data_IF_126989273556
#
_entry.id   IF_126989273556
#
_cell.length_a   1.000
_cell.length_b   1.000
_cell.length_c   1.000
_cell.angle_alpha   90.00
_cell.angle_beta   90.00
_cell.angle_gamma   90.00
#
_symmetry.space_group_name_H-M   'P 1'
#
loop_
_entity.id
_entity.type
_entity.pdbx_description
1 polymer ?
#
# COMPACT_ATOMS: atom_id res chain seq x y z
N UNK A 1 15.59 9.53 -10.05
CA UNK A 1 14.12 9.06 -11.01
C UNK A 1 13.33 9.12 -11.27
N UNK A 2 12.38 9.20 -12.22
CA UNK A 2 10.82 9.55 -12.39
C UNK A 2 9.91 8.35 -11.88
N UNK A 3 8.86 9.03 -11.34
CA UNK A 3 8.02 7.97 -10.64
C UNK A 3 7.37 6.78 -11.74
N UNK A 4 7.33 5.99 -12.04
CA UNK A 4 6.21 5.05 -12.64
C UNK A 4 4.82 5.02 -12.00
N UNK A 5 3.54 5.69 -12.64
CA UNK A 5 2.62 5.40 -12.15
C UNK A 5 1.97 4.17 -11.98
N UNK A 6 2.48 3.40 -12.77
CA UNK A 6 2.22 2.16 -12.98
C UNK A 6 3.11 0.99 -12.43
N UNK A 7 4.26 1.17 -12.11
CA UNK A 7 5.34 0.51 -11.00
C UNK A 7 3.99 -1.16 -10.35
N UNK A 8 3.11 -0.26 -9.84
CA UNK A 8 2.33 -1.46 -9.22
C UNK A 8 1.54 -2.94 -9.89
N UNK A 9 1.89 -2.64 -11.83
CA UNK A 9 1.88 -3.83 -12.65
C UNK A 9 3.19 -4.59 -12.68
N UNK A 10 4.02 -4.34 -12.46
CA UNK A 10 5.36 -4.81 -12.75
C UNK A 10 5.33 -5.63 -10.84
N UNK A 11 5.07 -5.39 -9.96
CA UNK A 11 5.59 -6.02 -8.23
C UNK A 11 5.30 -7.66 -8.57
N UNK A 12 6.14 -7.86 -8.01
CA UNK A 12 6.21 -9.54 -7.54
C UNK A 12 6.06 -9.97 -6.11
N UNK A 13 5.81 -11.02 -6.02
CA UNK A 13 5.86 -11.45 -4.40
C UNK A 13 7.32 -11.29 -3.96
N UNK A 14 7.22 -11.12 -2.50
CA UNK A 14 8.47 -10.53 -1.75
C UNK A 14 9.08 -9.15 -2.57
N UNK A 15 8.43 -8.69 -3.33
CA UNK A 15 9.12 -7.10 -3.51
C UNK A 15 8.36 -6.55 -2.93
N UNK A 16 9.78 -5.26 -2.12
CA UNK A 16 9.66 -4.42 -1.31
C UNK A 16 9.67 -3.17 -1.62
N UNK A 17 8.12 -1.86 -1.17
CA UNK A 17 7.90 -1.32 -1.79
C UNK A 17 7.68 -0.01 -0.40
N UNK A 18 7.61 1.61 -1.06
CA UNK A 18 7.18 2.35 -0.13
C UNK A 18 6.42 3.51 -0.57
N UNK A 19 5.55 3.67 0.19
CA UNK A 19 4.09 4.73 -0.51
C UNK A 19 4.91 5.88 -0.05
N UNK A 20 5.71 6.94 -1.55
CA UNK A 20 6.29 8.14 -1.13
C UNK A 20 5.59 9.19 -1.03
N UNK A 21 4.07 8.92 -1.60
CA UNK A 21 3.18 9.54 -1.61
C UNK A 21 2.04 9.51 -1.17
N UNK A 22 0.88 10.19 -1.31
CA UNK A 22 -0.36 9.98 -0.98
C UNK A 22 -1.22 9.45 -2.43
N UNK A 23 -1.68 8.29 -2.74
CA UNK A 23 -2.32 8.43 -3.53
C UNK A 23 -3.04 9.40 -4.36
N UNK A 24 -3.00 9.33 -6.42
CA UNK A 24 -3.61 10.11 -6.72
C UNK A 24 -5.50 9.81 -7.07
N UNK A 25 -5.71 9.11 -5.85
CA UNK A 25 -7.32 8.64 -5.57
C UNK A 25 -8.27 10.00 -5.93
N UNK A 26 -9.24 9.64 -7.02
CA UNK A 26 -9.97 10.11 -7.95
C UNK A 26 -11.19 9.77 -7.43
N UNK A 27 -11.65 9.07 -5.80
CA UNK A 27 -12.98 8.64 -5.27
C UNK A 27 -12.89 9.10 -3.47
N UNK A 28 -14.00 9.37 -3.07
CA UNK A 28 -13.97 9.24 -1.40
C UNK A 28 -13.33 7.81 -0.63
N UNK A 29 -12.02 8.20 -0.22
CA UNK A 29 -11.02 7.27 0.41
C UNK A 29 -11.82 7.30 2.10
N UNK A 30 -12.55 6.24 2.78
CA UNK A 30 -12.28 6.02 4.31
C UNK A 30 -11.37 6.77 4.87
N UNK A 31 -11.66 7.70 6.17
CA UNK A 31 -11.06 8.29 7.08
C UNK A 31 -10.20 7.18 7.26
N UNK A 32 -10.41 6.17 7.72
CA UNK A 32 -9.38 5.11 8.60
C UNK A 32 -8.43 4.67 7.24
N UNK A 33 -8.81 4.65 6.12
CA UNK A 33 -7.74 4.46 4.54
C UNK A 33 -6.63 5.25 4.68
N UNK A 34 -7.60 6.54 4.73
CA UNK A 34 -6.50 8.11 4.37
C UNK A 34 -5.82 8.19 5.41
N UNK A 35 -5.98 8.04 7.03
CA UNK A 35 -4.99 8.07 7.89
C UNK A 35 -4.02 7.21 7.73
N UNK A 36 -4.24 5.74 7.48
CA UNK A 36 -3.44 5.08 7.08
C UNK A 36 -2.30 5.39 5.99
N UNK A 37 -2.71 6.24 4.86
CA UNK A 37 -1.94 6.12 3.64
C UNK A 37 -1.46 7.35 4.17
N UNK A 38 -1.46 8.34 5.61
CA UNK A 38 -0.67 9.31 5.45
C UNK A 38 0.50 8.90 6.18
N UNK A 39 -0.09 8.21 7.32
CA UNK A 39 1.30 7.70 8.31
C UNK A 39 1.86 6.69 7.70
N UNK A 40 1.80 5.76 6.70
CA UNK A 40 2.88 5.15 5.81
C UNK A 40 3.64 6.27 5.26
N UNK A 41 3.04 7.05 4.50
CA UNK A 41 3.55 8.32 3.91
C UNK A 41 5.12 8.84 4.97
N UNK A 42 4.35 9.36 5.83
CA UNK A 42 4.95 9.75 7.08
C UNK A 42 6.40 9.12 7.67
N UNK A 43 6.02 8.05 8.19
CA UNK A 43 7.02 7.03 8.34
C UNK A 43 7.79 6.42 7.27
N UNK A 44 7.53 6.64 6.05
CA UNK A 44 8.40 5.64 5.38
C UNK A 44 8.58 4.43 5.18
N UNK A 45 7.66 3.69 5.74
CA UNK A 45 7.23 2.66 5.91
C UNK A 45 7.64 1.39 5.10
N UNK A 46 8.17 0.21 4.76
CA UNK A 46 8.64 -0.53 3.36
C UNK A 46 7.47 -1.33 3.95
N UNK A 47 6.89 -1.69 3.15
CA UNK A 47 5.78 -2.99 2.40
C UNK A 47 6.72 -4.02 1.76
N UNK A 48 6.02 -5.32 2.15
CA UNK A 48 6.10 -6.42 1.51
C UNK A 48 5.28 -6.57 0.43
N UNK A 49 5.08 -7.29 -0.68
CA UNK A 49 4.25 -7.74 -1.45
C UNK A 49 4.06 -9.21 -1.03
N UNK A 50 3.21 -8.99 -0.55
CA UNK A 50 2.89 -11.28 0.09
C UNK A 50 1.83 -11.72 -0.54
N UNK A 51 1.19 -11.10 -1.54
CA UNK A 51 -0.39 -11.69 -2.15
C UNK A 51 -0.05 -11.14 -3.47
N UNK A 52 -0.48 -11.65 -4.60
CA UNK A 52 -0.64 -11.38 -6.08
C UNK A 52 -2.27 -11.87 -6.01
N UNK A 53 -3.08 -11.36 -6.54
CA UNK A 53 -4.51 -11.00 -7.32
C UNK A 53 -4.49 -11.19 -8.32
N UNK A 54 -5.19 -12.19 -9.20
CA UNK A 54 -5.29 -12.04 -10.73
C UNK A 54 -6.71 -12.06 -11.26
N UNK A 55 -6.93 -10.72 -11.84
CA UNK A 55 -7.77 -10.60 -12.50
C UNK A 55 -8.07 -10.23 -14.39
N UNK A 56 -8.29 -11.36 -15.31
CA UNK A 56 -8.40 -11.16 -16.52
C UNK A 56 -7.02 -11.30 -16.70
N UNK A 57 -5.81 -12.23 -16.17
CA UNK A 57 -4.76 -12.39 -16.64
C UNK A 57 -3.71 -10.59 -16.01
N UNK A 58 -4.44 -10.39 -15.54
CA UNK A 58 -3.89 -8.44 -14.36
C UNK A 58 -3.44 -9.47 -13.46
N UNK A 59 -2.23 -8.97 -12.47
CA UNK A 59 -1.59 -9.01 -11.35
C UNK A 59 -2.14 -7.79 -10.37
N UNK A 60 -2.62 -8.37 -9.51
CA UNK A 60 -2.85 -7.14 -8.48
C UNK A 60 -2.60 -7.25 -7.24
N UNK A 61 -1.15 -6.55 -6.66
CA UNK A 61 -0.37 -6.77 -5.51
C UNK A 61 -1.13 -6.06 -4.21
N UNK A 62 -0.75 -7.22 -2.92
CA UNK A 62 -1.30 -7.02 -1.88
C UNK A 62 -0.10 -7.29 -0.99
N UNK A 63 -0.33 -6.10 0.31
CA UNK A 63 0.50 -5.89 1.44
C UNK A 63 -0.12 -5.96 2.49
N UNK A 64 0.01 -7.29 3.62
CA UNK A 64 -0.71 -6.79 5.44
C UNK A 64 0.27 -6.63 5.88
N UNK A 65 -0.46 -5.78 6.52
CA UNK A 65 0.48 -4.48 7.30
C UNK A 65 -0.19 -4.97 9.10
N UNK A 66 0.39 -4.76 9.69
CA UNK A 66 -0.30 -4.25 11.42
C UNK A 66 0.05 -2.90 11.55
N UNK A 67 -1.18 -2.38 11.82
CA UNK A 67 -1.59 -1.26 11.77
C UNK A 67 -2.28 -0.99 13.87
N UNK A 68 -1.37 -0.37 14.15
CA UNK A 68 -2.00 0.46 15.76
C UNK A 68 -3.29 0.90 15.21
N UNK A 69 -4.09 0.75 15.82
CA UNK A 69 -5.51 1.23 15.42
C UNK A 69 -5.57 2.30 17.02
N UNK A 70 -5.84 3.67 16.40
CA UNK A 70 -5.55 4.62 17.62
C UNK A 70 -7.16 4.92 18.54
N UNK A 71 -8.04 4.08 18.00
CA UNK A 71 -9.37 3.96 18.82
C UNK A 71 -9.84 2.63 19.29
N UNK A 72 -9.16 1.81 19.01
CA UNK A 72 -10.02 0.58 19.70
C UNK A 72 -9.33 -0.19 20.58
N UNK A 73 -10.05 -1.15 21.37
CA UNK A 73 -9.34 -1.85 22.55
C UNK A 73 -8.78 -2.77 22.19
N UNK A 74 -8.35 -2.88 21.16
CA UNK A 74 -7.21 -4.08 20.38
C UNK A 74 -6.05 -3.42 19.96
N UNK A 75 -4.78 -3.11 20.86
CA UNK A 75 -3.49 -2.90 20.82
C UNK A 75 -3.21 -2.67 18.89
N UNK A 76 -3.73 -3.86 18.01
CA UNK A 76 -2.91 -4.64 16.93
C UNK A 76 -3.86 -5.00 15.84
N UNK A 77 -4.31 -4.02 14.91
CA UNK A 77 -5.21 -4.68 13.93
C UNK A 77 -4.67 -5.09 13.04
N UNK A 78 -4.55 -5.99 12.02
CA UNK A 78 -4.52 -6.78 10.42
C UNK A 78 -4.96 -5.96 9.52
N UNK A 79 -4.38 -5.20 8.54
CA UNK A 79 -4.66 -4.66 7.52
C UNK A 79 -4.15 -5.33 6.06
N UNK A 80 -4.99 -5.55 5.39
CA UNK A 80 -4.77 -5.85 3.84
C UNK A 80 -4.69 -4.66 3.14
N UNK A 81 -3.88 -3.84 2.36
CA UNK A 81 -3.76 -2.73 1.92
C UNK A 81 -3.49 -3.02 -0.22
N UNK A 82 -4.35 -3.26 -0.97
CA UNK A 82 -3.61 -3.69 -2.10
C UNK A 82 -2.73 -2.24 -3.02
N UNK A 83 -1.46 -2.66 -3.41
CA UNK A 83 -0.83 -1.64 -4.01
C UNK A 83 -1.14 -1.60 -5.35
N UNK A 84 -2.35 -0.92 -5.70
CA UNK A 84 -2.40 -0.50 -7.17
C UNK A 84 -2.68 0.55 -7.64
N UNK A 85 -2.06 1.52 -7.14
CA UNK A 85 -2.10 3.22 -7.22
C UNK A 85 -0.72 3.66 -7.63
N UNK A 86 -0.48 4.87 -7.46
CA UNK A 86 0.50 5.80 -8.15
C UNK A 86 1.17 6.01 -6.59
N UNK A 87 2.28 6.45 -6.40
CA UNK A 87 3.63 7.15 -5.80
C UNK A 87 3.81 5.59 -5.17
N UNK A 88 3.85 4.81 -5.19
CA UNK A 88 5.05 3.57 -4.94
C UNK A 88 6.67 3.65 -5.51
N UNK A 89 7.08 3.44 -4.80
CA UNK A 89 8.55 3.48 -4.95
C UNK A 89 9.47 2.06 -4.52
N UNK A 90 10.11 1.21 -5.34
CA UNK A 90 10.67 -0.07 -4.75
C UNK A 90 11.73 0.35 -4.04
N UNK A 91 12.50 -0.35 -3.13
CA UNK A 91 13.23 -0.47 -2.05
C UNK A 91 13.74 -1.81 -2.63
N UNK A 92 15.50 -1.60 -2.56
CA UNK A 92 16.13 -2.39 -2.77
C UNK A 92 16.73 -3.25 -1.17
#
# INVERSE_FOLDING_TARGET
MGEDPELWKKLELGDRVRISRFPSYEGCLHDDTAALYRWLVETSRVLTVMKLEFIEEQAYPWSGEIVWSMDSSHPEEFHWLMLNHDGLERVD
#
